data_IF_167062061751
#
_entry.id   IF_167062061751
#
_cell.length_a   1.000
_cell.length_b   1.000
_cell.length_c   1.000
_cell.angle_alpha   90.00
_cell.angle_beta   90.00
_cell.angle_gamma   90.00
#
_symmetry.space_group_name_H-M   'P 1'
#
loop_
_entity.id
_entity.type
_entity.pdbx_description
1 polymer ?
#
# COMPACT_ATOMS: atom_id res chain seq x y z
N UNK A 1 0.77 -17.13 -17.07
CA UNK A 1 1.77 -16.54 -16.46
C UNK A 1 3.02 -16.45 -16.80
N UNK A 2 4.37 -17.43 -16.59
CA UNK A 2 5.67 -17.50 -16.94
C UNK A 2 5.97 -17.13 -18.34
N UNK A 3 5.08 -17.95 -19.69
CA UNK A 3 5.11 -17.65 -21.09
C UNK A 3 4.85 -15.88 -21.11
N UNK A 4 3.80 -15.40 -20.41
CA UNK A 4 3.57 -13.76 -21.03
C UNK A 4 4.96 -13.09 -20.65
N UNK A 5 5.34 -13.36 -18.60
CA UNK A 5 6.43 -12.87 -18.66
C UNK A 5 8.20 -13.05 -19.43
N UNK A 6 8.11 -14.08 -20.35
CA UNK A 6 8.98 -14.21 -21.15
C UNK A 6 9.03 -12.89 -22.15
N UNK A 7 7.35 -12.89 -22.64
CA UNK A 7 7.62 -12.26 -23.51
C UNK A 7 7.56 -10.71 -23.46
N UNK A 8 7.39 -9.82 -22.34
CA UNK A 8 7.41 -8.53 -21.83
C UNK A 8 9.07 -7.81 -21.97
N UNK A 9 10.31 -8.64 -22.07
CA UNK A 9 11.28 -8.27 -21.92
C UNK A 9 11.97 -8.71 -23.20
N UNK A 10 12.53 -7.78 -24.29
CA UNK A 10 13.32 -8.40 -25.18
C UNK A 10 14.86 -7.52 -24.83
N UNK A 11 15.81 -8.33 -25.45
CA UNK A 11 17.20 -8.41 -25.43
C UNK A 11 16.82 -6.49 -25.96
N UNK A 12 18.24 -5.88 -25.13
CA UNK A 12 18.04 -3.91 -25.12
C UNK A 12 17.01 -2.96 -24.56
N UNK A 13 15.87 -4.00 -23.74
CA UNK A 13 14.95 -3.37 -23.16
C UNK A 13 14.96 -2.75 -21.68
N UNK A 14 15.13 -2.13 -21.43
CA UNK A 14 15.20 -1.31 -20.30
C UNK A 14 13.48 -1.52 -19.26
N UNK A 15 14.18 -2.53 -18.39
CA UNK A 15 13.00 -2.88 -17.60
C UNK A 15 12.61 -2.34 -16.07
N UNK A 16 11.30 -1.92 -15.54
CA UNK A 16 11.11 -1.75 -14.29
C UNK A 16 10.27 -2.36 -13.57
N UNK A 17 10.80 -3.14 -12.27
CA UNK A 17 10.36 -4.11 -11.37
C UNK A 17 9.44 -3.00 -10.52
N UNK A 18 8.20 -2.91 -10.41
CA UNK A 18 7.49 -2.49 -9.72
C UNK A 18 7.16 -3.50 -8.26
N UNK A 19 7.49 -3.61 -6.89
CA UNK A 19 7.54 -4.54 -6.01
C UNK A 19 6.70 -3.64 -5.07
N UNK A 20 5.73 -4.48 -4.04
CA UNK A 20 6.25 -5.97 -4.23
C UNK A 20 5.20 -6.45 -5.13
N UNK A 21 5.08 -7.29 -5.96
CA UNK A 21 4.14 -7.88 -6.73
C UNK A 21 4.64 -9.54 -7.43
N UNK A 22 3.79 -10.52 -7.54
CA UNK A 22 3.93 -11.79 -7.55
C UNK A 22 4.62 -11.91 -9.23
N UNK A 23 4.09 -11.22 -9.77
CA UNK A 23 4.66 -11.30 -11.38
C UNK A 23 5.86 -10.12 -11.18
N UNK A 24 6.17 -9.02 -10.52
CA UNK A 24 7.14 -8.57 -10.88
C UNK A 24 8.68 -9.56 -10.06
N UNK A 25 8.42 -10.08 -8.85
CA UNK A 25 8.75 -10.96 -8.48
C UNK A 25 9.65 -12.18 -9.32
N UNK A 26 8.87 -12.84 -10.19
CA UNK A 26 8.87 -13.46 -10.95
C UNK A 26 9.98 -12.90 -12.05
N UNK A 27 9.82 -11.84 -13.16
CA UNK A 27 10.82 -10.95 -14.12
C UNK A 27 11.61 -10.64 -13.27
N UNK A 28 11.85 -10.08 -12.09
CA UNK A 28 13.04 -9.70 -11.32
C UNK A 28 14.00 -11.13 -11.41
N UNK A 29 13.23 -12.23 -11.06
CA UNK A 29 14.11 -13.73 -10.45
C UNK A 29 14.57 -14.07 -12.13
N UNK A 30 13.57 -14.12 -13.40
CA UNK A 30 14.34 -14.35 -14.66
C UNK A 30 15.84 -13.75 -15.00
N UNK A 31 15.05 -12.17 -14.66
CA UNK A 31 16.17 -10.98 -15.13
C UNK A 31 17.34 -11.03 -14.22
N UNK A 32 17.58 -11.76 -13.24
CA UNK A 32 19.02 -11.87 -11.97
C UNK A 32 19.89 -13.21 -12.86
N UNK A 33 18.62 -14.31 -12.79
CA UNK A 33 18.98 -15.61 -13.54
C UNK A 33 19.42 -15.21 -15.21
N UNK A 34 19.64 -14.43 -15.81
CA UNK A 34 19.85 -13.91 -17.32
C UNK A 34 21.19 -12.75 -16.96
N UNK A 35 21.43 -12.36 -16.00
CA UNK A 35 22.18 -11.40 -15.52
C UNK A 35 22.01 -10.11 -16.05
N UNK A 36 20.54 -10.04 -16.72
CA UNK A 36 19.99 -8.82 -17.20
C UNK A 36 19.51 -7.71 -16.36
N UNK A 37 20.02 -6.46 -16.67
CA UNK A 37 20.18 -5.24 -15.45
C UNK A 37 18.39 -5.13 -15.70
N UNK A 38 17.75 -4.44 -14.18
CA UNK A 38 16.56 -3.64 -14.49
C UNK A 38 16.66 -3.08 -13.04
N UNK A 39 15.48 -2.12 -13.33
CA UNK A 39 14.78 -1.26 -12.33
C UNK A 39 14.45 -1.74 -11.33
N UNK A 40 13.96 -1.27 -10.46
CA UNK A 40 13.19 -1.43 -8.90
C UNK A 40 12.37 -0.21 -8.35
N UNK A 41 10.99 -0.39 -8.66
CA UNK A 41 10.05 0.49 -7.85
C UNK A 41 9.41 -0.03 -6.67
N UNK A 42 10.15 0.72 -5.21
CA UNK A 42 9.25 -0.09 -4.36
C UNK A 42 8.14 0.62 -3.89
N UNK A 43 7.49 -0.14 -4.16
CA UNK A 43 5.87 0.65 -3.45
C UNK A 43 5.31 0.31 -2.63
N UNK A 44 5.91 -0.41 -1.60
CA UNK A 44 5.18 -0.90 -0.72
C UNK A 44 5.80 -2.20 -0.08
N UNK A 45 5.50 -2.35 1.11
CA UNK A 45 5.96 -3.32 1.74
C UNK A 45 5.75 -4.93 2.22
N UNK A 46 6.05 -5.74 2.04
CA UNK A 46 6.00 -7.40 1.79
C UNK A 46 5.53 -8.08 3.45
N UNK A 47 6.56 -7.21 3.97
CA UNK A 47 6.45 -7.65 5.58
C UNK A 47 4.93 -6.83 6.14
N UNK A 48 4.70 -5.74 6.14
CA UNK A 48 3.32 -5.42 6.51
C UNK A 48 2.53 -5.66 5.74
N UNK A 49 2.12 -5.94 4.65
CA UNK A 49 0.61 -6.40 4.04
C UNK A 49 0.47 -7.92 4.36
N UNK A 50 1.89 -8.99 5.06
CA UNK A 50 1.79 -10.00 5.31
C UNK A 50 1.90 -10.17 6.60
N UNK A 51 1.03 -8.93 7.31
CA UNK A 51 1.67 -8.72 9.16
C UNK A 51 0.02 -9.53 9.27
N UNK A 52 0.02 -10.09 10.88
CA UNK A 52 -0.78 -10.59 11.50
C UNK A 52 -2.21 -10.01 11.87
N UNK A 53 -3.04 -10.50 11.46
CA UNK A 53 -4.34 -10.16 11.46
C UNK A 53 -4.89 -9.60 9.71
N UNK A 54 -3.69 -9.37 9.09
CA UNK A 54 -3.99 -8.96 7.29
C UNK A 54 -4.51 -10.37 6.34
N UNK A 55 -3.55 -11.61 6.61
CA UNK A 55 -4.06 -12.15 6.28
C UNK A 55 -3.46 -13.64 6.84
N UNK A 56 -4.72 -14.20 6.70
CA UNK A 56 -5.56 -15.76 7.86
C UNK A 56 -4.55 -16.74 7.11
N UNK A 57 -3.40 -17.12 7.20
CA UNK A 57 -3.13 -18.62 6.13
C UNK A 57 -1.89 -19.11 7.54
N UNK A 58 -1.47 -20.26 7.45
CA UNK A 58 -1.07 -20.96 8.44
C UNK A 58 0.91 -21.10 7.96
N UNK A 59 0.81 -20.61 6.48
CA UNK A 59 2.32 -20.36 5.95
C UNK A 59 2.66 -19.10 6.06
N UNK A 60 1.77 -17.92 6.73
CA UNK A 60 1.88 -16.47 6.49
C UNK A 60 3.23 -16.06 7.31
N UNK A 61 3.53 -16.37 8.11
CA UNK A 61 5.19 -16.00 8.97
C UNK A 61 6.24 -16.03 7.79
N UNK A 62 6.47 -17.82 7.00
CA UNK A 62 7.35 -17.69 6.30
C UNK A 62 6.91 -17.29 4.91
N UNK A 63 5.85 -16.78 4.43
CA UNK A 63 5.63 -16.51 3.15
C UNK A 63 5.97 -14.59 3.48
N UNK A 64 6.07 -14.47 4.45
CA UNK A 64 6.16 -12.73 4.67
C UNK A 64 7.47 -12.41 4.58
N UNK A 65 8.45 -13.35 5.28
CA UNK A 65 10.06 -13.60 5.81
C UNK A 65 10.78 -13.69 3.94
N UNK A 66 9.82 -14.62 3.93
CA UNK A 66 10.50 -14.83 2.05
C UNK A 66 10.14 -13.78 1.34
N UNK A 67 9.09 -13.46 1.56
CA UNK A 67 9.02 -11.96 0.27
C UNK A 67 9.70 -11.09 0.68
N UNK A 68 9.89 -10.86 2.24
CA UNK A 68 11.00 -8.98 2.61
C UNK A 68 12.18 -9.87 2.04
N UNK A 69 12.83 -10.78 2.44
CA UNK A 69 13.94 -11.87 1.77
C UNK A 69 14.24 -11.20 -0.08
N UNK A 70 12.97 -11.44 -0.49
CA UNK A 70 12.74 -11.35 -2.07
C UNK A 70 12.94 -9.96 -2.58
N UNK A 71 12.51 -9.00 -1.82
CA UNK A 71 11.90 -7.32 -1.97
C UNK A 71 14.05 -7.08 -1.87
N UNK A 72 14.20 -7.79 -0.52
CA UNK A 72 15.76 -7.29 -0.07
C UNK A 72 16.74 -7.95 -1.28
N UNK A 73 16.64 -8.82 -2.07
CA UNK A 73 17.79 -9.66 -2.83
C UNK A 73 17.34 -8.27 -4.17
N UNK A 74 16.05 -8.28 -4.43
CA UNK A 74 15.42 -7.32 -6.18
C UNK A 74 16.64 -6.03 -5.93
N UNK A 75 16.45 -5.47 -4.77
CA UNK A 75 16.91 -3.87 -4.30
C UNK A 75 18.16 -3.92 -4.19
N UNK A 76 18.80 -4.71 -3.81
CA UNK A 76 19.91 -5.23 -3.77
C UNK A 76 20.66 -5.53 -5.10
N UNK A 77 20.27 -6.32 -6.09
CA UNK A 77 20.69 -6.77 -7.11
C UNK A 77 20.29 -5.50 -8.60
N UNK A 78 19.68 -4.84 -8.25
CA UNK A 78 19.55 -3.58 -9.22
C UNK A 78 19.75 -2.36 -9.53
N UNK A 79 20.55 -2.00 -10.29
CA UNK A 79 21.61 -0.84 -10.24
C UNK A 79 21.10 0.75 -10.13
N UNK A 80 19.35 0.30 -10.02
CA UNK A 80 18.95 1.47 -10.04
C UNK A 80 17.46 1.28 -9.26
N UNK A 81 17.21 1.95 -7.85
CA UNK A 81 16.53 1.55 -7.28
C UNK A 81 15.08 3.07 -6.41
N UNK A 82 14.22 2.83 -7.21
CA UNK A 82 13.00 4.49 -6.97
C UNK A 82 12.32 3.60 -5.52
N UNK A 83 12.18 4.62 -4.59
CA UNK A 83 11.27 4.37 -3.31
C UNK A 83 10.00 5.65 -3.19
N UNK A 84 9.06 4.82 -3.28
CA UNK A 84 7.53 5.66 -2.96
C UNK A 84 7.68 6.73 -1.30
N UNK A 85 8.73 5.86 -0.62
CA UNK A 85 8.55 6.49 0.77
C UNK A 85 10.25 7.15 0.88
N UNK A 86 10.60 8.06 2.01
CA UNK A 86 11.83 8.63 1.55
C UNK A 86 12.64 8.31 2.88
N UNK A 87 12.34 7.08 3.36
CA UNK A 87 13.10 6.46 4.76
C UNK A 87 12.48 4.97 4.42
N UNK A 88 11.32 5.06 5.04
CA UNK A 88 11.04 3.55 5.35
C UNK A 88 11.24 2.40 4.76
N UNK A 89 11.11 2.05 3.40
CA UNK A 89 11.54 1.34 2.65
C UNK A 89 12.51 0.86 2.70
N UNK A 90 13.63 2.19 2.36
CA UNK A 90 15.17 2.42 2.19
C UNK A 90 16.04 1.52 3.16
N UNK A 91 15.17 2.09 4.89
CA UNK A 91 15.64 1.49 5.68
C UNK A 91 15.59 -0.76 5.66
N UNK A 92 14.40 -1.01 5.15
CA UNK A 92 14.45 -2.35 5.30
C UNK A 92 14.85 -3.22 4.03
N UNK A 93 14.60 -2.46 3.05
CA UNK A 93 15.41 -2.75 1.52
C UNK A 93 16.44 -1.79 1.29
N UNK A 94 17.56 -2.25 1.85
CA UNK A 94 18.64 -0.85 1.23
C UNK A 94 18.98 -1.36 -0.10
N UNK A 95 19.55 -0.58 -0.88
CA UNK A 95 20.34 -0.74 -2.43
C UNK A 95 21.32 -1.37 -1.87
N UNK A 96 22.15 -1.99 -3.24
CA UNK A 96 23.64 -1.66 -2.97
C UNK A 96 24.25 -0.64 -3.10
N UNK A 97 25.35 -0.53 -2.65
CA UNK A 97 26.37 1.33 -2.16
C UNK A 97 26.22 2.07 -3.29
N UNK A 98 26.94 0.78 -4.72
CA UNK A 98 26.65 1.67 -5.86
C UNK A 98 25.80 1.75 -7.26
N UNK A 99 24.66 1.55 -6.39
CA UNK A 99 23.25 1.91 -7.22
C UNK A 99 22.77 3.06 -7.17
N UNK A 100 21.99 3.38 -8.19
CA UNK A 100 21.42 4.69 -8.09
C UNK A 100 20.52 4.76 -7.52
N UNK A 101 19.80 5.65 -6.56
CA UNK A 101 18.71 5.19 -5.78
C UNK A 101 17.64 6.72 -5.35
N UNK A 102 16.65 6.65 -5.58
CA UNK A 102 15.70 8.11 -5.51
C UNK A 102 15.04 7.77 -4.70
N UNK A 103 13.56 8.59 -4.09
CA UNK A 103 13.11 8.79 -3.70
C UNK A 103 11.50 9.48 -4.50
N UNK A 104 10.16 9.17 -4.57
CA UNK A 104 9.23 10.06 -5.38
C UNK A 104 8.05 9.41 -4.66
N UNK A 105 6.93 10.22 -4.82
CA UNK A 105 5.74 10.54 -4.69
C UNK A 105 5.15 9.36 -6.07
N UNK A 106 4.51 8.40 -5.73
CA UNK A 106 3.47 7.84 -6.65
C UNK A 106 2.44 8.78 -7.15
N UNK A 107 1.95 9.59 -6.68
CA UNK A 107 1.04 10.49 -6.65
C UNK A 107 1.16 11.65 -7.59
N UNK A 108 1.07 12.24 -8.88
CA UNK A 108 1.00 13.36 -9.04
C UNK A 108 -0.31 14.17 -8.95
N UNK A 109 -0.33 15.44 -8.42
CA UNK A 109 -1.46 15.85 -8.39
C UNK A 109 -0.88 17.57 -8.64
N UNK A 110 -1.64 17.35 -10.21
CA UNK A 110 -1.25 19.17 -10.76
C UNK A 110 -1.74 20.16 -9.34
N UNK A 111 -1.08 21.70 -9.52
CA UNK A 111 -1.39 22.40 -9.08
C UNK A 111 -2.68 23.32 -8.76
N UNK A 112 -3.61 23.32 -9.89
CA UNK A 112 -5.27 22.60 -9.76
C UNK A 112 -6.23 21.97 -8.59
N UNK A 113 -5.29 20.98 -8.68
CA UNK A 113 -6.00 20.19 -7.08
C UNK A 113 -5.12 20.76 -5.94
N UNK A 114 -4.84 21.67 -5.97
CA UNK A 114 -4.16 22.00 -4.33
C UNK A 114 -4.90 23.76 -3.86
N UNK A 115 -5.84 23.92 -3.29
CA UNK A 115 -6.63 25.32 -2.62
C UNK A 115 -5.05 26.15 -1.87
N UNK A 116 -5.13 27.24 -2.30
CA UNK A 116 -4.19 28.45 -2.18
C UNK A 116 -4.31 28.73 -0.88
N UNK A 117 -5.26 28.24 -0.02
CA UNK A 117 -5.36 28.76 1.81
C UNK A 117 -6.55 27.70 2.20
N UNK A 118 -6.13 26.89 3.37
CA UNK A 118 -7.20 25.86 4.06
C UNK A 118 -8.39 26.50 4.40
N UNK A 119 -9.29 26.14 3.88
CA UNK A 119 -10.57 26.39 4.41
C UNK A 119 -10.75 26.49 5.97
N UNK A 120 -11.46 27.36 6.08
CA UNK A 120 -11.71 27.74 7.73
C UNK A 120 -12.87 27.26 8.42
N UNK A 121 -12.60 25.85 9.07
CA UNK A 121 -13.75 25.63 9.86
C UNK A 121 -15.09 26.62 10.36
N UNK A 122 -16.32 26.38 9.78
CA UNK A 122 -17.26 27.48 9.86
C UNK A 122 -17.99 27.34 11.56
N UNK A 123 -17.86 26.06 11.88
CA UNK A 123 -18.16 26.11 13.56
C UNK A 123 -17.64 24.97 14.13
N UNK A 124 -17.65 24.91 15.17
CA UNK A 124 -16.87 23.59 15.58
C UNK A 124 -18.46 22.58 15.51
N UNK A 125 -18.67 21.34 15.17
CA UNK A 125 -20.00 21.14 15.03
C UNK A 125 -20.11 19.98 16.26
N UNK A 126 -21.47 20.11 16.66
CA UNK A 126 -21.74 19.34 17.87
C UNK A 126 -21.70 18.04 17.59
N UNK A 127 -21.15 17.44 16.29
CA UNK A 127 -20.50 16.44 16.43
C UNK A 127 -19.91 16.44 14.87
N UNK A 128 -18.62 16.15 15.15
CA UNK A 128 -17.85 15.60 14.10
C UNK A 128 -17.97 15.12 13.13
N UNK A 129 -17.60 14.73 11.87
CA UNK A 129 -17.75 14.01 10.63
C UNK A 129 -16.17 12.97 10.70
N UNK A 130 -16.17 12.33 10.45
CA UNK A 130 -15.13 11.66 10.24
C UNK A 130 -15.08 10.93 8.99
N UNK A 131 -14.23 11.16 8.17
CA UNK A 131 -14.05 10.53 6.82
C UNK A 131 -12.83 9.88 6.73
N UNK A 132 -13.18 8.70 6.15
CA UNK A 132 -11.77 7.59 5.17
C UNK A 132 -12.01 7.55 4.41
N UNK A 133 -11.47 7.34 3.73
CA UNK A 133 -11.19 6.81 2.14
C UNK A 133 -10.34 5.64 1.95
N UNK A 134 -10.54 4.62 0.71
CA UNK A 134 -9.86 3.61 0.43
C UNK A 134 -10.28 1.98 0.42
N UNK A 135 -9.74 1.38 -0.35
CA UNK A 135 -10.15 -0.25 -0.17
C UNK A 135 -10.53 -0.77 0.75
N UNK A 136 -11.62 -1.41 0.96
CA UNK A 136 -11.95 -2.49 2.44
C UNK A 136 -11.11 -4.08 1.71
N UNK A 137 -10.31 -4.14 0.62
CA UNK A 137 -10.31 -5.33 0.45
C UNK A 137 -9.42 -6.14 1.37
N UNK A 138 -8.41 -5.43 2.38
CA UNK A 138 -7.77 -5.90 3.14
C UNK A 138 -7.74 -5.40 4.39
N UNK A 139 -7.42 -5.68 5.31
CA UNK A 139 -7.57 -5.15 6.70
C UNK A 139 -5.99 -4.10 7.01
N UNK A 140 -5.17 -4.09 6.29
CA UNK A 140 -4.00 -3.23 6.18
C UNK A 140 -4.39 -1.77 6.85
N UNK A 141 -5.25 -1.21 5.75
CA UNK A 141 -5.62 0.02 5.81
C UNK A 141 -6.10 0.77 7.20
N UNK A 142 -6.10 -0.51 8.31
CA UNK A 142 -6.78 -0.10 9.88
C UNK A 142 -8.14 0.18 9.60
N UNK A 143 -9.00 0.44 8.82
CA UNK A 143 -10.80 0.69 9.03
C UNK A 143 -11.49 0.09 9.79
N UNK A 144 -10.81 -1.62 10.30
CA UNK A 144 -11.65 -1.88 11.23
C UNK A 144 -10.98 -1.53 12.56
N UNK A 145 -9.46 -0.91 12.96
CA UNK A 145 -9.05 -0.26 13.57
C UNK A 145 -9.87 1.00 14.13
N UNK A 146 -10.24 1.89 13.67
CA UNK A 146 -10.87 2.97 13.65
C UNK A 146 -12.64 2.89 13.70
N UNK A 147 -13.15 1.52 13.11
CA UNK A 147 -14.45 1.61 13.74
C UNK A 147 -14.39 0.84 15.29
N UNK A 148 -13.63 0.17 15.43
CA UNK A 148 -13.50 -0.28 16.95
C UNK A 148 -13.15 1.11 18.17
N UNK A 149 -12.07 2.14 17.68
CA UNK A 149 -11.49 3.43 18.47
C UNK A 149 -12.52 4.41 18.71
N UNK A 150 -13.47 4.33 17.54
CA UNK A 150 -14.97 5.31 17.33
C UNK A 150 -16.10 4.64 19.04
N UNK A 151 -16.05 2.89 18.76
CA UNK A 151 -17.00 2.42 19.41
C UNK A 151 -16.97 2.36 20.78
N UNK A 152 -15.27 2.83 20.96
CA UNK A 152 -14.76 2.43 22.36
C UNK A 152 -14.64 3.67 23.01
N UNK A 153 -14.59 4.89 22.35
CA UNK A 153 -14.62 6.41 22.34
C UNK A 153 -15.69 6.60 23.71
N UNK A 154 -15.56 7.40 24.50
CA UNK A 154 -16.50 7.53 25.94
C UNK A 154 -16.17 9.20 26.18
N UNK A 155 -15.89 9.97 25.33
CA UNK A 155 -15.30 11.44 25.73
C UNK A 155 -16.15 12.18 24.36
N UNK A 156 -16.47 13.04 24.62
CA UNK A 156 -17.33 14.30 23.67
C UNK A 156 -18.46 13.44 23.10
N UNK A 157 -18.73 14.43 22.27
CA UNK A 157 -20.10 13.76 21.41
C UNK A 157 -19.62 13.02 20.28
N UNK A 158 -20.23 11.78 20.18
CA UNK A 158 -19.79 10.15 19.15
C UNK A 158 -19.50 10.98 17.69
N UNK A 159 -18.79 10.70 17.18
CA UNK A 159 -18.49 11.66 15.33
C UNK A 159 -19.15 10.35 14.46
N UNK A 160 -19.52 10.93 13.77
CA UNK A 160 -20.46 10.59 12.49
C UNK A 160 -19.10 9.70 11.86
N UNK A 161 -18.70 8.44 11.71
CA UNK A 161 -18.05 7.60 10.28
C UNK A 161 -18.48 7.94 8.89
N UNK A 162 -17.90 7.87 8.11
CA UNK A 162 -18.34 7.92 6.81
C UNK A 162 -17.06 7.29 5.89
N UNK A 163 -17.27 6.24 5.57
CA UNK A 163 -16.09 5.42 4.56
C UNK A 163 -16.47 5.42 3.19
N UNK A 164 -15.58 6.06 2.40
CA UNK A 164 -15.37 6.30 0.81
C UNK A 164 -14.62 4.61 0.31
N UNK A 165 -15.12 3.89 0.06
CA UNK A 165 -14.55 2.90 -0.40
C UNK A 165 -15.31 1.43 -0.26
N UNK A 166 -14.99 0.24 -1.26
CA UNK A 166 -15.45 -0.66 -1.11
C UNK A 166 -14.51 -1.86 -0.79
N UNK A 167 -15.42 -3.39 -0.84
CA UNK A 167 -13.99 -4.08 -0.57
C UNK A 167 -14.59 -5.58 0.26
N UNK A 168 -13.97 -6.38 0.34
CA UNK A 168 -14.51 -7.80 0.71
C UNK A 168 -14.72 -7.73 2.35
N UNK A 169 -14.25 -6.89 3.03
CA UNK A 169 -14.69 -6.97 4.41
C UNK A 169 -15.98 -5.51 4.90
N UNK A 170 -16.56 -5.13 3.53
CA UNK A 170 -18.10 -4.45 3.65
C UNK A 170 -18.90 -5.03 4.64
N UNK A 171 -19.10 -6.15 3.87
CA UNK A 171 -19.95 -7.02 5.14
C UNK A 171 -19.84 -7.01 6.32
N UNK A 172 -18.33 -7.14 6.84
CA UNK A 172 -18.06 -7.18 7.98
C UNK A 172 -18.20 -5.76 9.44
N UNK A 173 -17.84 -4.80 8.32
CA UNK A 173 -17.53 -3.28 8.85
C UNK A 173 -19.25 -3.14 9.40
N UNK A 174 -20.23 -3.41 8.67
CA UNK A 174 -21.64 -3.08 8.97
C UNK A 174 -21.91 -3.52 10.33
N UNK A 175 -21.62 -5.34 10.58
CA UNK A 175 -22.13 -5.62 11.91
C UNK A 175 -21.32 -4.64 13.29
N UNK A 176 -19.97 -3.90 12.69
CA UNK A 176 -19.54 -3.22 14.10
C UNK A 176 -20.28 -2.16 14.36
N UNK A 177 -21.21 -1.75 13.68
CA UNK A 177 -20.82 -0.06 13.81
C UNK A 177 -22.81 -0.02 14.16
N UNK A 178 -23.37 -1.10 13.89
CA UNK A 178 -25.16 -0.83 14.22
C UNK A 178 -25.33 -0.49 12.51
N UNK A 179 -26.72 -0.63 12.57
CA UNK A 179 -26.97 -0.35 10.80
C UNK A 179 -27.59 0.96 10.61
N UNK A 180 -26.98 2.19 11.06
CA UNK A 180 -27.03 3.49 11.66
C UNK A 180 -26.21 4.19 11.08
N UNK A 181 -24.79 3.74 10.73
CA UNK A 181 -23.81 4.42 10.61
C UNK A 181 -23.27 4.32 8.63
N UNK A 182 -24.41 3.80 8.05
CA UNK A 182 -23.60 3.50 6.71
C UNK A 182 -24.24 4.16 5.46
N UNK A 183 -24.28 5.14 4.96
CA UNK A 183 -24.44 5.80 3.67
C UNK A 183 -23.25 5.50 2.43
N UNK A 184 -23.01 4.73 1.97
CA UNK A 184 -22.86 4.86 0.36
C UNK A 184 -23.46 5.32 -0.44
N UNK A 185 -22.47 6.66 -0.94
CA UNK A 185 -22.60 7.23 -1.96
C UNK A 185 -21.82 6.88 -3.09
N UNK A 186 -23.31 6.59 -4.13
CA UNK A 186 -22.55 6.23 -5.56
C UNK A 186 -22.74 7.32 -5.81
N UNK A 187 -21.31 7.76 -6.15
CA UNK A 187 -21.32 8.70 -7.09
C UNK A 187 -20.46 8.10 -8.88
#
# INVERSE_FOLDING_TARGET
MRRQARGAARDGDAVVVRLPSPVGELVAARLERSRRPYAVEAVGDPYDVLAPGVVRHPLRPLIRLWSARRMRQACWHAPAVSYVTERALQARYPPHPGAAAAHYSSIELPTAAFVTRPRRPTESPDSPTLVSVGSLDQLYKGIDTLVTAIAGSRTGPAPRLVHVGGGRHLPGSRRWSGDSAWRTGSG
#
